data_IF_875994562584
#
_entry.id   IF_875994562584
#
_cell.length_a   1.000
_cell.length_b   1.000
_cell.length_c   1.000
_cell.angle_alpha   90.00
_cell.angle_beta   90.00
_cell.angle_gamma   90.00
#
_symmetry.space_group_name_H-M   'P 1'
#
loop_
_entity.id
_entity.type
_entity.pdbx_description
1 polymer ?
#
# COMPACT_ATOMS: atom_id res chain seq x y z
N UNK A 1 1.46 -12.41 2.88
CA UNK A 1 1.83 -13.22 1.98
C UNK A 1 2.79 -11.98 0.90
N UNK A 2 4.14 -11.83 0.51
CA UNK A 2 4.67 -10.86 -0.33
C UNK A 2 4.51 -11.15 -1.81
N UNK A 3 4.17 -9.84 -2.16
CA UNK A 3 3.56 -10.05 -3.47
C UNK A 3 3.86 -8.69 -4.31
N UNK A 4 3.66 -8.76 -5.31
CA UNK A 4 3.22 -7.39 -6.34
C UNK A 4 2.05 -7.05 -6.85
N UNK A 5 1.92 -6.08 -7.60
CA UNK A 5 0.34 -5.65 -8.72
C UNK A 5 0.79 -5.44 -9.55
N UNK A 6 -0.16 -5.75 -10.59
CA UNK A 6 -0.05 -4.83 -11.75
C UNK A 6 -0.39 -3.90 -12.23
N UNK A 7 -0.97 -2.89 -11.13
CA UNK A 7 -1.46 -2.09 -10.93
C UNK A 7 -1.37 -1.49 -9.72
N UNK A 8 -1.67 0.21 -9.14
CA UNK A 8 -1.70 0.59 -7.97
C UNK A 8 -2.52 0.20 -6.93
N UNK A 9 -1.70 -0.06 -5.65
CA UNK A 9 -2.67 -0.62 -4.15
C UNK A 9 -3.32 0.45 -4.01
N UNK A 10 -4.35 1.09 -4.22
CA UNK A 10 -4.86 1.78 -2.88
C UNK A 10 -5.63 1.97 -2.08
N UNK A 11 -5.73 2.19 -1.03
CA UNK A 11 -6.49 1.88 0.33
C UNK A 11 -6.75 3.24 0.79
N UNK A 12 -8.05 3.57 1.40
CA UNK A 12 -8.71 4.52 2.38
C UNK A 12 -9.03 3.70 3.62
N UNK A 13 -8.45 3.84 4.90
CA UNK A 13 -8.62 3.52 5.85
C UNK A 13 -10.20 3.94 6.74
N UNK A 14 -11.05 2.81 6.51
CA UNK A 14 -11.99 3.68 7.52
C UNK A 14 -12.47 2.91 8.56
N UNK A 15 -13.17 3.62 9.61
CA UNK A 15 -13.10 3.08 11.08
C UNK A 15 -14.29 2.01 11.30
N UNK A 16 -13.54 0.83 12.14
CA UNK A 16 -13.94 -0.50 12.52
C UNK A 16 -15.00 -0.56 13.48
N UNK A 17 -15.44 0.41 13.75
CA UNK A 17 -16.59 0.76 15.10
C UNK A 17 -17.84 1.68 14.27
N UNK A 18 -18.11 0.25 13.43
CA UNK A 18 -20.10 0.97 12.54
C UNK A 18 -20.40 -0.34 11.41
N UNK A 19 -21.21 -0.61 11.38
CA UNK A 19 -21.89 -1.55 10.16
C UNK A 19 -22.21 0.23 9.46
N UNK A 20 -21.59 0.59 8.86
CA UNK A 20 -21.85 1.85 7.74
C UNK A 20 -21.65 1.28 6.50
N UNK A 21 -22.84 1.34 6.40
CA UNK A 21 -23.56 1.38 4.47
C UNK A 21 -22.83 2.33 3.80
N UNK A 22 -21.82 1.61 3.03
CA UNK A 22 -21.42 2.37 1.70
C UNK A 22 -22.10 1.97 0.82
N UNK A 23 -22.74 2.72 0.04
CA UNK A 23 -23.68 2.09 -1.25
C UNK A 23 -22.80 1.18 -2.14
N UNK A 24 -23.24 0.29 -2.59
CA UNK A 24 -23.03 -0.89 -3.47
C UNK A 24 -22.30 -0.56 -4.93
N UNK A 25 -21.20 0.18 -4.49
CA UNK A 25 -20.36 0.74 -6.25
C UNK A 25 -19.00 0.31 -5.36
N UNK A 26 -18.89 0.26 -3.97
CA UNK A 26 -17.43 0.25 -3.06
C UNK A 26 -17.03 -0.98 -3.31
N UNK A 27 -16.37 -1.87 -3.25
CA UNK A 27 -15.97 -2.86 -3.04
C UNK A 27 -15.10 -2.83 -1.72
N UNK A 28 -16.04 -2.97 -0.38
CA UNK A 28 -15.84 -2.83 1.04
C UNK A 28 -14.77 -4.11 1.06
N UNK A 29 -13.57 -3.76 1.87
CA UNK A 29 -12.94 -5.29 2.31
C UNK A 29 -12.88 -4.72 3.69
N UNK A 30 -12.75 -5.25 4.78
CA UNK A 30 -12.93 -5.63 6.33
C UNK A 30 -11.39 -5.43 6.12
N UNK A 31 -10.44 -4.14 6.46
CA UNK A 31 -9.01 -3.42 6.98
C UNK A 31 -9.08 -3.34 8.43
N UNK A 32 -7.96 -3.74 9.44
CA UNK A 32 -8.12 -2.75 10.46
C UNK A 32 -7.59 -1.87 10.43
N UNK A 33 -8.19 -0.96 11.83
CA UNK A 33 -7.27 -0.53 12.18
C UNK A 33 -6.49 0.07 13.36
N UNK A 34 -5.26 -0.19 14.31
CA UNK A 34 -4.14 0.15 13.02
C UNK A 34 -4.08 -0.72 12.21
N UNK A 35 -3.39 -1.00 11.29
CA UNK A 35 -3.09 -2.25 10.38
C UNK A 35 -1.92 -1.54 9.63
N UNK A 36 -0.81 -2.74 9.28
CA UNK A 36 0.26 -2.78 8.59
C UNK A 36 0.91 -2.65 7.11
N UNK A 37 1.56 -1.92 6.47
CA UNK A 37 1.48 -2.01 4.77
C UNK A 37 3.31 -2.38 5.08
N UNK A 38 3.88 -3.93 4.93
CA UNK A 38 5.22 -3.59 5.11
C UNK A 38 5.91 -3.71 3.49
N UNK A 39 6.44 -2.87 3.18
CA UNK A 39 7.30 -2.57 1.90
C UNK A 39 8.79 -2.94 2.03
N UNK A 40 9.55 -3.49 0.80
CA UNK A 40 10.56 -3.42 0.23
C UNK A 40 11.07 -2.08 0.07
N UNK A 41 12.23 -1.84 0.89
CA UNK A 41 13.28 -0.41 0.41
C UNK A 41 14.09 -0.82 -1.09
N UNK A 42 15.30 -0.24 -1.17
CA UNK A 42 16.13 -0.66 -2.29
C UNK A 42 17.25 -1.40 -1.81
N UNK A 43 17.47 -1.83 -0.75
CA UNK A 43 18.52 -2.73 -0.17
C UNK A 43 17.59 -4.07 0.06
N UNK A 44 16.41 -3.98 -0.42
CA UNK A 44 15.30 -5.41 0.53
C UNK A 44 15.18 -5.58 1.77
N UNK A 45 15.00 -4.52 2.46
CA UNK A 45 14.85 -3.93 3.81
C UNK A 45 13.67 -4.42 4.17
N UNK A 46 12.70 -4.30 5.26
CA UNK A 46 11.51 -4.35 5.53
C UNK A 46 11.33 -3.07 6.13
N UNK A 47 10.25 -1.69 5.36
CA UNK A 47 9.70 -0.98 6.11
C UNK A 47 8.71 -0.78 6.52
N UNK A 48 8.44 -0.50 7.53
CA UNK A 48 6.68 -1.04 8.19
C UNK A 48 6.26 0.02 8.13
N UNK A 49 5.08 0.12 7.84
CA UNK A 49 3.90 1.63 7.92
C UNK A 49 2.39 1.37 8.56
N UNK A 50 2.66 1.79 9.85
CA UNK A 50 1.31 1.51 10.15
C UNK A 50 0.34 2.69 9.75
N UNK A 51 -0.72 2.18 8.91
CA UNK A 51 -2.16 3.26 8.89
C UNK A 51 -3.18 3.38 9.76
N UNK A 52 -3.41 4.59 10.12
CA UNK A 52 -4.73 4.57 11.22
C UNK A 52 -6.09 5.23 10.22
N UNK A 53 -7.12 4.96 10.93
CA UNK A 53 -8.03 5.31 10.23
C UNK A 53 -7.80 6.84 9.74
N UNK A 54 -8.50 7.02 8.59
CA UNK A 54 -8.77 8.01 7.65
C UNK A 54 -7.55 8.65 6.69
N UNK A 55 -6.41 7.61 7.27
CA UNK A 55 -5.12 7.47 6.36
C UNK A 55 -5.72 6.81 4.74
N UNK A 56 -4.70 7.42 3.79
CA UNK A 56 -5.21 7.04 2.47
C UNK A 56 -3.92 6.51 2.10
N UNK A 57 -3.53 5.14 1.49
CA UNK A 57 -1.87 4.31 1.47
C UNK A 57 -2.42 4.34 -0.22
N UNK A 58 -1.27 4.80 -1.34
CA UNK A 58 -0.72 4.34 -2.11
C UNK A 58 0.48 3.60 -2.49
N UNK A 59 0.50 2.33 -2.59
CA UNK A 59 1.45 1.33 -3.07
C UNK A 59 1.94 1.56 -5.06
N UNK A 60 2.93 1.61 -5.31
CA UNK A 60 2.84 2.12 -6.58
C UNK A 60 3.14 0.26 -7.41
N UNK A 61 2.79 0.51 -8.65
CA UNK A 61 2.73 -0.81 -9.38
C UNK A 61 3.92 -1.56 -9.25
N UNK A 62 4.16 -2.75 -9.24
CA UNK A 62 5.67 -3.55 -9.14
C UNK A 62 6.13 -3.37 -7.70
N UNK A 63 6.07 -2.85 -6.94
CA UNK A 63 6.72 -2.81 -5.44
C UNK A 63 6.22 -3.86 -4.93
N UNK A 64 7.34 -4.32 -4.14
CA UNK A 64 6.98 -5.90 -3.41
C UNK A 64 6.80 -5.40 -1.97
N UNK A 65 4.86 -5.72 -1.26
CA UNK A 65 4.55 -5.57 -0.11
C UNK A 65 3.32 -6.90 0.50
N UNK A 66 3.43 -6.71 1.28
CA UNK A 66 2.30 -7.11 2.12
C UNK A 66 1.72 -6.95 3.20
N UNK A 67 0.39 -7.03 3.31
CA UNK A 67 -0.19 -6.34 4.56
C UNK A 67 -0.57 -7.46 5.81
N UNK A 68 -0.71 -6.90 6.72
CA UNK A 68 -1.12 -7.61 7.84
C UNK A 68 -2.27 -6.60 9.17
N UNK A 69 -3.10 -7.48 9.58
CA UNK A 69 -3.40 -6.77 10.56
C UNK A 69 -2.70 -6.45 11.83
N UNK A 70 -3.16 -5.51 12.88
CA UNK A 70 -2.86 -5.34 14.04
C UNK A 70 -3.67 -6.70 15.08
N UNK A 71 -2.78 -6.76 16.37
CA UNK A 71 -4.11 -7.23 17.37
C UNK A 71 -5.05 -7.29 17.69
N UNK A 72 -6.14 -6.43 17.00
CA UNK A 72 -7.59 -5.61 17.10
C UNK A 72 -8.06 -6.62 16.03
N UNK A 73 -7.60 -7.91 15.70
CA UNK A 73 -8.61 -8.50 14.08
C UNK A 73 -9.53 -8.21 13.92
N UNK A 74 -10.42 -7.04 13.44
CA UNK A 74 -11.53 -6.31 13.22
C UNK A 74 -11.06 -4.83 12.50
N UNK A 75 -12.29 -4.71 11.44
CA UNK A 75 -11.33 -4.12 9.79
C UNK A 75 -12.27 -3.12 9.28
N UNK A 76 -12.11 -2.12 8.82
CA UNK A 76 -12.61 -1.88 7.21
C UNK A 76 -12.07 -0.81 6.18
N UNK A 77 -11.63 -0.95 5.58
CA UNK A 77 -11.04 -0.17 4.55
C UNK A 77 -12.04 0.13 2.84
N UNK A 78 -11.73 0.75 2.39
CA UNK A 78 -12.30 1.63 0.81
C UNK A 78 -11.04 0.93 0.00
N UNK A 79 -11.57 -0.17 -1.05
CA UNK A 79 -10.73 0.12 -2.09
C UNK A 79 -10.83 1.27 -3.52
N UNK A 80 -9.73 1.63 -3.83
CA UNK A 80 -9.71 2.43 -4.91
C UNK A 80 -9.04 1.94 -5.81
N UNK A 81 -9.73 2.51 -7.10
CA UNK A 81 -8.90 2.00 -8.36
C UNK A 81 -8.89 3.31 -9.63
N UNK A 82 -7.87 2.83 -10.24
CA UNK A 82 -8.26 3.55 -11.85
C UNK A 82 -8.72 2.81 -12.68
N UNK A 83 -10.54 2.53 -13.12
CA UNK A 83 -10.88 1.71 -14.10
C UNK A 83 -11.19 0.54 -13.52
N UNK A 84 -11.43 -0.54 -14.34
CA UNK A 84 -11.77 -1.91 -13.80
C UNK A 84 -10.45 -2.34 -12.93
N UNK A 85 -11.53 -2.90 -11.90
CA UNK A 85 -10.23 -4.11 -10.59
C UNK A 85 -9.67 -5.17 -11.22
N UNK A 86 -8.65 -5.10 -11.11
CA UNK A 86 -7.69 -6.48 -11.43
C UNK A 86 -6.95 -6.45 -10.42
N UNK A 87 -7.16 -7.11 -8.96
CA UNK A 87 -6.37 -7.84 -7.88
C UNK A 87 -5.08 -9.01 -7.56
N UNK A 88 -4.90 -9.44 -9.15
CA UNK A 88 -4.25 -10.85 -8.84
C UNK A 88 -2.91 -10.45 -8.24
N UNK A 89 -2.70 -10.96 -7.31
CA UNK A 89 -1.53 -10.95 -6.55
C UNK A 89 -0.35 -12.22 -7.32
N UNK A 90 1.20 -11.01 -7.04
CA UNK A 90 1.75 -12.37 -8.21
C UNK A 90 2.73 -12.51 -7.07
N UNK A 91 2.76 -13.82 -6.53
CA UNK A 91 3.70 -13.61 -5.27
C UNK A 91 4.99 -13.53 -5.54
N UNK A 92 5.99 -13.82 -4.88
CA UNK A 92 7.82 -13.28 -5.25
C UNK A 92 7.96 -14.59 -5.03
N UNK A 93 8.91 -15.11 -6.09
CA UNK A 93 9.42 -14.23 -7.07
C UNK A 93 8.81 -13.77 -8.24
N UNK A 94 9.56 -12.50 -8.73
CA UNK A 94 8.90 -11.61 -9.67
C UNK A 94 9.85 -10.70 -10.10
N UNK A 95 10.95 -10.50 -10.67
CA UNK A 95 12.10 -9.65 -10.91
C UNK A 95 12.31 -9.64 -12.44
N UNK A 96 11.66 -10.59 -12.91
CA UNK A 96 11.09 -10.86 -14.74
C UNK A 96 10.19 -9.72 -15.29
N UNK A 97 8.77 -9.79 -14.24
CA UNK A 97 7.51 -9.32 -14.37
C UNK A 97 7.96 -7.85 -15.07
N UNK A 98 6.95 -7.28 -16.43
CA UNK A 98 6.75 -6.13 -16.94
C UNK A 98 6.35 -5.08 -15.56
N UNK A 99 5.77 -5.28 -14.95
CA UNK A 99 5.58 -4.11 -13.48
C UNK A 99 6.41 -3.72 -12.76
N UNK A 100 7.17 -5.15 -12.38
CA UNK A 100 8.57 -5.72 -11.29
C UNK A 100 9.86 -4.16 -11.92
N UNK A 101 10.30 -4.70 -13.78
CA UNK A 101 10.99 -3.88 -14.23
C UNK A 101 10.50 -2.49 -14.28
N UNK A 102 9.44 -2.17 -14.69
CA UNK A 102 8.83 -0.82 -14.92
C UNK A 102 8.96 0.39 -13.36
N UNK A 103 8.21 -0.50 -12.29
CA UNK A 103 9.22 -0.23 -10.99
C UNK A 103 10.47 0.35 -10.71
N UNK A 104 11.57 -0.63 -10.80
CA UNK A 104 12.82 -0.92 -11.01
C UNK A 104 13.40 0.38 -11.80
N UNK A 105 12.65 0.74 -13.14
CA UNK A 105 13.28 2.04 -13.62
C UNK A 105 12.78 3.30 -13.04
N UNK A 106 11.81 3.24 -12.82
CA UNK A 106 10.94 4.67 -12.42
C UNK A 106 11.72 4.60 -10.63
N UNK A 107 11.94 3.84 -9.86
CA UNK A 107 12.28 4.04 -8.25
C UNK A 107 13.45 3.28 -7.78
N UNK A 108 14.25 2.56 -8.65
CA UNK A 108 15.80 1.97 -8.38
C UNK A 108 16.82 2.68 -8.16
N UNK A 109 16.41 4.06 -8.46
CA UNK A 109 17.91 5.06 -8.37
C UNK A 109 17.35 5.39 -7.38
N UNK A 110 18.23 5.64 -6.32
CA UNK A 110 18.34 6.45 -4.86
C UNK A 110 18.15 8.21 -5.09
N UNK A 111 18.79 8.63 -6.15
CA UNK A 111 19.06 9.76 -6.86
C UNK A 111 17.42 10.29 -7.65
N UNK A 112 16.27 9.57 -7.92
CA UNK A 112 15.53 10.27 -8.73
C UNK A 112 14.68 10.98 -8.34
N UNK A 113 14.95 11.12 -6.85
CA UNK A 113 14.11 12.18 -5.71
C UNK A 113 12.77 12.09 -5.94
N UNK A 114 12.25 10.92 -6.40
CA UNK A 114 10.82 10.15 -6.19
C UNK A 114 10.16 9.75 -4.80
N UNK A 115 9.38 9.99 -4.33
CA UNK A 115 8.73 9.57 -3.24
C UNK A 115 7.63 8.09 -3.83
N UNK A 116 7.99 7.18 -3.25
CA UNK A 116 7.60 6.08 -3.42
C UNK A 116 6.15 5.32 -3.01
N UNK A 117 6.26 5.64 -1.74
CA UNK A 117 4.89 5.07 -0.94
C UNK A 117 4.33 6.59 -0.46
N UNK A 118 3.23 6.91 -0.95
CA UNK A 118 2.29 7.72 -0.65
C UNK A 118 1.22 7.47 0.34
N UNK A 119 1.21 8.69 1.61
CA UNK A 119 0.07 8.10 3.09
C UNK A 119 -0.31 9.57 2.82
N UNK A 120 -1.35 9.76 2.55
CA UNK A 120 -1.93 10.84 2.87
C UNK A 120 -2.79 10.44 4.36
N UNK A 121 -2.17 10.82 5.35
CA UNK A 121 -2.52 10.98 7.01
C UNK A 121 -3.17 12.47 6.84
N UNK A 122 -3.85 12.38 7.91
CA UNK A 122 -4.59 14.00 8.47
C UNK A 122 -3.09 14.56 9.59
N UNK A 123 -2.55 13.67 9.40
CA UNK A 123 -0.76 14.33 9.55
C UNK A 123 0.52 13.82 8.82
N UNK A 124 0.46 14.85 7.55
CA UNK A 124 0.98 14.70 6.47
C UNK A 124 2.48 13.68 6.68
N UNK A 125 2.71 12.36 6.26
CA UNK A 125 3.57 11.60 6.26
C UNK A 125 4.06 11.42 4.79
N UNK A 126 5.19 11.68 4.15
CA UNK A 126 5.90 10.94 3.03
C UNK A 126 7.11 10.20 3.19
N UNK A 127 6.89 8.73 2.85
CA UNK A 127 8.02 7.74 3.31
C UNK A 127 8.62 7.99 2.10
N UNK A 128 9.93 8.13 1.67
CA UNK A 128 11.05 8.04 0.76
C UNK A 128 11.84 7.07 0.97
N UNK A 129 11.96 6.01 -0.05
CA UNK A 129 13.00 5.20 0.09
C UNK A 129 14.09 5.33 0.70
N UNK A 130 15.01 6.25 1.13
CA UNK A 130 16.19 6.71 2.04
C UNK A 130 16.08 6.49 3.33
N UNK A 131 15.12 5.92 3.95
CA UNK A 131 14.94 5.38 5.20
C UNK A 131 15.06 6.29 6.04
N UNK A 132 14.44 7.42 5.96
CA UNK A 132 13.62 8.69 6.21
C UNK A 132 12.04 9.02 6.04
N UNK A 133 11.41 8.37 7.17
CA UNK A 133 9.95 9.40 7.66
C UNK A 133 10.49 10.90 7.31
N UNK A 134 9.66 11.33 6.11
CA UNK A 134 9.67 13.19 6.45
C UNK A 134 8.35 13.23 7.21
N UNK A 135 8.78 13.37 8.55
CA UNK A 135 7.54 14.52 9.55
C UNK A 135 6.91 15.57 9.02
#
# INVERSE_FOLDING_TARGET
MEHIHTDEEIRFILDGQGKSAVPNRASIISVCVPCYFDVRDLDDRWIRIECNKGDLIILPEGIYHRFTLTESNYAQAMRLFVGEPIWTPYNRPQEEHASRLKYLKQFGNPNTGGYVVHVLSCQLYTIALTGQAIM
#
